data_IF_300694335296
#
_entry.id   IF_300694335296
#
_cell.length_a   1.000
_cell.length_b   1.000
_cell.length_c   1.000
_cell.angle_alpha   90.00
_cell.angle_beta   90.00
_cell.angle_gamma   90.00
#
_symmetry.space_group_name_H-M   'P 1'
#
loop_
_entity.id
_entity.type
_entity.pdbx_description
1 polymer ?
#
# COMPACT_ATOMS: atom_id res chain seq x y z
N UNK A 1 -14.73 -4.05 -32.58
CA UNK A 1 -13.26 -4.33 -32.03
C UNK A 1 -12.73 -2.95 -31.04
N UNK A 2 -12.69 -1.91 -31.27
CA UNK A 2 -12.08 -0.77 -30.30
C UNK A 2 -13.06 -0.73 -29.26
N UNK A 3 -14.59 -1.11 -29.51
CA UNK A 3 -15.72 -0.69 -28.25
C UNK A 3 -15.21 -1.89 -27.42
N UNK A 4 -14.62 -3.07 -27.73
CA UNK A 4 -14.23 -4.42 -26.97
C UNK A 4 -13.11 -4.09 -26.16
N UNK A 5 -12.53 -3.29 -27.45
CA UNK A 5 -10.41 -3.01 -26.73
C UNK A 5 -10.95 -2.35 -25.50
N UNK A 6 -11.33 -1.09 -25.70
CA UNK A 6 -11.84 -0.19 -24.68
C UNK A 6 -12.58 -0.66 -22.90
N UNK A 7 -13.21 -1.28 -23.37
CA UNK A 7 -14.35 -1.73 -22.45
C UNK A 7 -13.58 -3.06 -21.74
N UNK A 8 -12.61 -3.56 -22.12
CA UNK A 8 -11.18 -4.24 -21.75
C UNK A 8 -10.40 -3.43 -21.14
N UNK A 9 -9.74 -2.58 -21.53
CA UNK A 9 -8.96 -1.82 -20.64
C UNK A 9 -9.38 -1.11 -19.15
N UNK A 10 -10.80 -0.73 -19.15
CA UNK A 10 -11.53 0.04 -18.30
C UNK A 10 -11.91 -1.17 -17.05
N UNK A 11 -12.22 -2.62 -17.37
CA UNK A 11 -12.61 -3.47 -16.40
C UNK A 11 -10.92 -4.09 -15.81
N UNK A 12 -10.10 -4.37 -16.80
CA UNK A 12 -8.88 -4.78 -15.93
C UNK A 12 -8.49 -4.47 -14.45
N UNK A 13 -8.29 -3.32 -14.38
CA UNK A 13 -7.93 -2.62 -12.98
C UNK A 13 -9.31 -3.19 -12.51
N UNK A 14 -10.42 -3.41 -12.08
CA UNK A 14 -11.47 -3.47 -11.17
C UNK A 14 -12.13 -4.97 -10.74
N UNK A 15 -12.06 -5.37 -12.23
CA UNK A 15 -12.19 -6.80 -12.26
C UNK A 15 -11.85 -7.74 -13.06
N UNK A 16 -10.47 -8.08 -13.12
CA UNK A 16 -9.74 -9.27 -13.80
C UNK A 16 -10.61 -10.11 -14.20
N UNK A 17 -10.98 -10.58 -13.64
CA UNK A 17 -11.88 -12.12 -13.97
C UNK A 17 -12.78 -12.21 -15.29
N UNK A 18 -13.90 -10.91 -15.19
CA UNK A 18 -14.57 -10.96 -16.04
C UNK A 18 -13.68 -10.44 -17.18
N UNK A 19 -12.57 -9.56 -17.19
CA UNK A 19 -12.03 -9.05 -18.33
C UNK A 19 -11.05 -10.22 -18.80
N UNK A 20 -10.74 -11.66 -18.15
CA UNK A 20 -10.40 -12.80 -18.67
C UNK A 20 -11.58 -13.66 -19.53
N UNK A 21 -12.24 -13.60 -19.28
CA UNK A 21 -13.27 -14.20 -19.80
C UNK A 21 -13.98 -13.77 -21.43
N UNK A 22 -13.89 -12.17 -21.75
CA UNK A 22 -14.03 -11.54 -22.69
C UNK A 22 -12.25 -11.53 -23.81
N UNK A 23 -11.25 -11.73 -23.18
CA UNK A 23 -10.49 -12.03 -23.80
C UNK A 23 -10.18 -13.54 -24.37
N UNK A 24 -10.93 -14.49 -23.83
CA UNK A 24 -11.01 -15.71 -23.80
C UNK A 24 -11.95 -16.08 -24.68
N UNK A 25 -12.97 -15.13 -24.87
CA UNK A 25 -14.02 -15.44 -26.17
C UNK A 25 -13.97 -14.79 -27.38
N UNK A 26 -12.60 -13.58 -27.39
CA UNK A 26 -11.89 -12.46 -28.13
C UNK A 26 -11.46 -13.29 -28.89
N UNK A 27 -10.39 -14.16 -28.14
CA UNK A 27 -9.39 -15.44 -28.69
C UNK A 27 -9.80 -16.57 -29.52
N UNK A 28 -11.23 -17.26 -29.01
CA UNK A 28 -11.49 -17.99 -29.47
C UNK A 28 -12.37 -17.63 -31.32
N UNK A 29 -13.11 -15.85 -31.01
CA UNK A 29 -13.74 -15.69 -31.95
C UNK A 29 -12.92 -15.38 -33.36
N UNK A 30 -10.94 -15.12 -33.06
CA UNK A 30 -10.22 -14.99 -33.94
C UNK A 30 -9.55 -16.34 -34.53
N UNK A 31 -9.89 -17.24 -34.03
CA UNK A 31 -9.59 -18.73 -34.51
C UNK A 31 -9.93 -18.89 -35.98
N UNK A 32 -9.42 -18.63 -36.89
CA UNK A 32 -9.87 -19.43 -38.29
C UNK A 32 -10.50 -20.51 -38.50
N UNK A 33 -12.03 -20.50 -39.58
CA UNK A 33 -12.58 -21.83 -38.78
C UNK A 33 -12.11 -22.81 -40.00
N UNK A 34 -10.90 -23.16 -39.35
CA UNK A 34 -10.32 -24.52 -40.52
C UNK A 34 -10.47 -25.92 -39.87
N UNK A 35 -12.16 -26.44 -39.92
CA UNK A 35 -12.60 -27.66 -39.29
C UNK A 35 -12.43 -27.75 -38.04
N UNK A 36 -14.03 -28.28 -37.68
CA UNK A 36 -14.33 -28.88 -36.61
C UNK A 36 -12.87 -29.41 -35.63
N UNK A 37 -12.48 -30.28 -36.03
CA UNK A 37 -11.36 -31.22 -35.04
C UNK A 37 -10.78 -30.10 -34.19
N UNK A 38 -9.85 -29.05 -35.16
CA UNK A 38 -8.73 -28.23 -34.32
C UNK A 38 -9.34 -27.26 -33.32
N UNK A 39 -10.72 -26.93 -34.21
CA UNK A 39 -11.32 -26.34 -32.89
C UNK A 39 -11.58 -26.72 -31.63
N UNK A 40 -12.05 -27.99 -31.59
CA UNK A 40 -11.72 -28.66 -30.41
C UNK A 40 -10.39 -29.12 -29.38
N UNK A 41 -9.53 -28.85 -30.30
CA UNK A 41 -7.71 -29.38 -29.62
C UNK A 41 -7.75 -28.00 -29.30
N UNK A 42 -7.71 -26.75 -29.87
CA UNK A 42 -7.27 -25.39 -29.34
C UNK A 42 -8.30 -24.94 -27.91
N UNK A 43 -9.55 -25.15 -27.79
CA UNK A 43 -10.53 -25.13 -27.14
C UNK A 43 -9.65 -25.85 -25.77
N UNK A 44 -10.16 -27.05 -25.84
CA UNK A 44 -9.38 -27.64 -24.71
C UNK A 44 -7.73 -27.29 -24.16
N UNK A 45 -7.03 -26.91 -25.45
CA UNK A 45 -5.53 -26.52 -25.08
C UNK A 45 -5.94 -25.53 -23.91
N UNK A 46 -6.34 -24.23 -24.50
CA UNK A 46 -6.95 -23.00 -23.90
C UNK A 46 -7.22 -23.22 -22.54
N UNK A 47 -8.46 -24.12 -22.07
CA UNK A 47 -8.93 -24.54 -20.51
C UNK A 47 -7.84 -25.23 -19.78
N UNK A 48 -6.86 -26.06 -20.16
CA UNK A 48 -5.84 -26.58 -19.50
C UNK A 48 -4.51 -25.66 -19.23
N UNK A 49 -4.40 -24.23 -20.32
CA UNK A 49 -3.68 -23.37 -19.55
C UNK A 49 -4.21 -22.40 -18.55
N UNK A 50 -5.71 -22.35 -18.82
CA UNK A 50 -6.48 -21.21 -18.22
C UNK A 50 -6.61 -21.88 -16.21
N UNK A 51 -6.55 -23.32 -16.92
CA UNK A 51 -6.76 -24.13 -15.48
C UNK A 51 -5.53 -23.60 -14.57
N UNK A 52 -4.37 -24.42 -15.10
CA UNK A 52 -2.70 -24.50 -14.71
C UNK A 52 -2.71 -22.76 -13.97
N UNK A 53 -3.01 -21.98 -15.18
CA UNK A 53 -2.76 -20.05 -14.57
C UNK A 53 -3.58 -19.72 -13.21
N UNK A 54 -4.87 -20.33 -13.35
CA UNK A 54 -5.63 -20.21 -12.10
C UNK A 54 -4.76 -20.68 -10.79
N UNK A 55 -4.87 -22.15 -10.70
CA UNK A 55 -4.15 -22.92 -9.62
C UNK A 55 -2.99 -22.26 -9.26
N UNK A 56 -1.81 -21.63 -10.19
CA UNK A 56 -0.98 -20.87 -10.23
C UNK A 56 -1.05 -19.69 -9.40
N UNK A 57 -2.12 -19.13 -9.71
CA UNK A 57 -2.68 -17.69 -9.09
C UNK A 57 -3.28 -17.94 -7.68
N UNK A 58 -3.60 -18.75 -6.88
CA UNK A 58 -4.42 -19.26 -5.86
C UNK A 58 -3.32 -19.73 -4.97
N UNK A 59 -2.57 -20.52 -5.73
CA UNK A 59 -1.19 -20.88 -4.85
C UNK A 59 -0.33 -19.44 -4.65
N UNK A 60 0.09 -18.93 -5.61
CA UNK A 60 0.64 -17.57 -4.97
C UNK A 60 -0.16 -16.79 -4.06
N UNK A 61 -1.24 -16.38 -4.20
CA UNK A 61 -2.04 -15.48 -3.53
C UNK A 61 -2.05 -16.39 -2.05
N UNK A 62 -2.02 -17.81 -2.18
CA UNK A 62 -2.19 -18.50 -0.58
C UNK A 62 -0.83 -18.66 -0.14
N UNK A 63 -0.35 -18.79 -0.49
CA UNK A 63 1.39 -18.42 0.15
C UNK A 63 1.72 -17.08 0.64
N UNK A 64 1.71 -16.47 -0.79
CA UNK A 64 2.29 -14.41 -0.15
C UNK A 64 1.19 -13.84 0.23
N UNK A 65 0.39 -14.15 0.11
CA UNK A 65 -1.36 -12.81 0.32
C UNK A 65 -1.76 -13.00 1.72
N UNK A 66 -1.71 -13.65 2.58
CA UNK A 66 -1.89 -13.74 4.00
C UNK A 66 -0.64 -12.96 4.96
N UNK A 67 0.81 -12.59 4.17
CA UNK A 67 1.51 -11.90 5.41
C UNK A 67 1.53 -10.55 4.38
N UNK A 68 1.33 -10.41 2.71
CA UNK A 68 1.44 -8.80 2.37
C UNK A 68 0.82 -7.93 2.74
N UNK A 69 -0.38 -7.97 3.27
CA UNK A 69 -0.87 -7.03 3.85
C UNK A 69 -0.41 -6.34 5.36
N UNK A 70 0.13 -7.25 5.95
CA UNK A 70 0.53 -6.75 7.27
C UNK A 70 1.65 -5.89 7.34
N UNK A 71 2.77 -6.66 6.00
CA UNK A 71 4.05 -6.23 6.02
C UNK A 71 3.83 -4.87 5.75
N UNK A 72 2.97 -4.78 4.76
CA UNK A 72 2.76 -3.41 3.41
C UNK A 72 1.86 -2.54 4.77
N UNK A 73 1.29 -2.82 6.16
CA UNK A 73 0.64 -1.92 7.16
C UNK A 73 2.28 -0.97 8.08
N UNK A 74 2.93 -2.30 8.61
CA UNK A 74 3.88 -2.33 9.42
C UNK A 74 4.98 -1.66 8.65
N UNK A 75 5.41 -1.49 7.30
CA UNK A 75 6.32 -0.58 6.78
C UNK A 75 5.44 0.60 6.56
N UNK A 76 4.73 1.17 6.03
CA UNK A 76 4.10 2.09 6.18
C UNK A 76 4.04 2.84 7.59
N UNK A 77 3.54 2.32 8.74
CA UNK A 77 3.62 3.14 9.67
C UNK A 77 5.36 2.93 10.13
N UNK A 78 6.12 2.84 9.90
CA UNK A 78 7.40 2.89 9.89
C UNK A 78 8.15 3.94 9.36
N UNK A 79 7.45 4.28 8.05
CA UNK A 79 7.74 5.65 7.36
C UNK A 79 7.52 6.81 7.99
N UNK A 80 6.07 6.60 8.75
CA UNK A 80 5.35 7.66 9.12
C UNK A 80 6.25 7.62 10.44
N UNK A 81 6.44 6.76 11.03
CA UNK A 81 7.59 7.14 12.31
C UNK A 81 8.90 7.88 12.07
N UNK A 82 9.07 7.25 10.93
CA UNK A 82 10.47 8.22 10.14
C UNK A 82 10.34 9.39 9.89
N UNK A 83 9.36 9.82 9.40
CA UNK A 83 9.72 11.54 8.99
C UNK A 83 8.79 12.16 9.77
N UNK A 84 8.03 11.55 11.21
CA UNK A 84 8.41 11.92 12.28
C UNK A 84 9.82 12.77 12.96
N UNK A 85 10.52 12.15 12.82
CA UNK A 85 12.07 12.78 13.31
C UNK A 85 12.53 13.79 12.72
N UNK A 86 12.54 14.08 11.35
CA UNK A 86 13.10 15.54 10.84
C UNK A 86 12.17 16.66 11.78
N UNK A 87 11.07 16.44 11.84
CA UNK A 87 10.21 17.68 11.91
C UNK A 87 10.23 17.79 13.90
N UNK A 88 10.41 16.49 14.38
CA UNK A 88 10.99 16.62 16.43
C UNK A 88 12.41 17.64 16.14
N UNK A 89 13.05 17.20 15.53
CA UNK A 89 14.32 17.74 15.53
C UNK A 89 14.01 19.40 15.45
N UNK A 90 13.54 20.00 13.92
CA UNK A 90 13.38 21.20 13.42
C UNK A 90 12.44 21.44 14.93
N UNK A 91 11.63 21.33 15.68
CA UNK A 91 11.10 21.48 17.10
C UNK A 91 11.50 21.45 18.15
N UNK A 92 13.14 20.90 18.64
CA UNK A 92 14.02 21.35 18.84
C UNK A 92 15.09 22.14 18.87
N UNK A 93 15.81 22.19 17.75
CA UNK A 93 16.56 23.17 17.24
C UNK A 93 15.67 25.26 17.31
N UNK A 94 14.07 24.92 17.08
CA UNK A 94 13.67 25.92 17.08
C UNK A 94 13.45 26.48 15.28
N UNK A 95 13.76 26.01 14.40
CA UNK A 95 13.58 26.24 13.08
C UNK A 95 12.75 25.83 12.42
N UNK A 96 11.15 25.77 12.87
CA UNK A 96 10.06 24.73 12.45
C UNK A 96 9.16 25.67 11.39
N UNK A 97 9.23 26.96 11.19
CA UNK A 97 8.73 27.93 10.37
C UNK A 97 9.77 28.06 9.04
N UNK A 98 11.22 27.76 9.04
CA UNK A 98 11.92 27.68 7.91
C UNK A 98 11.27 26.78 6.92
N UNK A 99 12.06 26.67 5.24
CA UNK A 99 11.10 26.53 3.90
C UNK A 99 11.54 24.97 4.36
N UNK A 100 12.87 24.38 4.82
CA UNK A 100 12.56 23.32 5.19
C UNK A 100 12.17 22.64 6.25
N UNK A 101 11.71 23.64 7.18
CA UNK A 101 10.79 22.56 8.23
C UNK A 101 9.54 22.95 7.85
N UNK A 102 8.75 23.40 6.84
CA UNK A 102 7.93 22.89 6.21
C UNK A 102 7.86 21.87 4.98
N UNK A 103 8.74 21.77 4.25
CA UNK A 103 9.01 20.71 3.75
C UNK A 103 8.65 19.28 4.85
N UNK A 104 9.61 19.10 5.66
CA UNK A 104 9.60 18.15 6.72
C UNK A 104 8.19 17.78 6.97
N UNK A 105 7.25 19.47 7.62
CA UNK A 105 5.78 19.06 7.57
C UNK A 105 4.92 18.39 6.83
N UNK A 106 5.40 19.08 5.63
CA UNK A 106 4.56 18.41 4.22
C UNK A 106 4.72 17.20 4.14
N UNK A 107 5.68 16.77 4.12
CA UNK A 107 6.07 15.01 4.35
C UNK A 107 5.78 14.63 5.31
N UNK A 108 5.82 14.71 6.51
CA UNK A 108 4.85 13.83 7.74
C UNK A 108 3.61 13.77 7.27
N UNK A 109 2.66 14.87 7.04
CA UNK A 109 1.61 15.16 6.75
C UNK A 109 0.97 13.77 5.64
N UNK A 110 1.68 14.50 4.79
CA UNK A 110 1.69 13.21 3.42
C UNK A 110 1.51 11.79 3.75
N UNK A 111 2.60 10.99 4.65
CA UNK A 111 2.49 9.52 5.19
C UNK A 111 1.67 9.49 6.37
N UNK A 112 1.52 10.61 7.23
CA UNK A 112 0.44 10.03 7.99
C UNK A 112 -1.27 9.76 7.33
N UNK A 113 -1.72 10.23 6.30
CA UNK A 113 -2.64 10.01 5.70
C UNK A 113 -2.66 8.51 4.87
N UNK A 114 -0.77 8.42 3.97
CA UNK A 114 -1.01 7.42 3.34
C UNK A 114 -0.85 6.38 4.72
N UNK A 115 -0.52 6.49 6.06
CA UNK A 115 -0.73 5.35 6.23
C UNK A 115 -2.42 4.97 6.79
N UNK A 116 -2.86 5.54 7.31
CA UNK A 116 -4.69 5.55 7.34
C UNK A 116 -5.25 5.33 5.91
N UNK A 117 -4.94 5.63 4.35
CA UNK A 117 -5.26 5.16 3.43
C UNK A 117 -4.80 3.39 3.13
N UNK A 118 -3.59 2.90 3.80
CA UNK A 118 -2.87 1.65 3.83
C UNK A 118 -3.69 1.24 4.66
N UNK A 119 -4.08 1.02 5.60
CA UNK A 119 -4.74 0.78 6.64
C UNK A 119 -6.57 0.47 6.21
N UNK A 120 -6.92 1.65 5.77
CA UNK A 120 -8.42 1.49 5.11
C UNK A 120 -8.55 0.76 3.68
N UNK A 121 -7.90 0.49 3.20
CA UNK A 121 -7.32 -0.58 1.82
C UNK A 121 -7.67 -1.50 2.33
N UNK A 122 -6.64 -2.01 3.35
CA UNK A 122 -6.64 -3.45 3.92
C UNK A 122 -7.85 -4.43 4.31
N UNK A 123 -8.89 -3.24 4.81
CA UNK A 123 -9.63 -3.75 5.50
C UNK A 123 -10.72 -4.85 4.99
N UNK A 124 -11.17 -4.77 3.78
CA UNK A 124 -11.80 -5.85 2.65
C UNK A 124 -11.02 -7.03 3.15
N UNK A 125 -9.89 -7.15 3.05
CA UNK A 125 -9.20 -8.28 3.40
C UNK A 125 -8.53 -9.13 3.85
N UNK A 126 -8.72 -8.35 5.39
CA UNK A 126 -8.28 -8.68 6.20
C UNK A 126 -8.66 -7.63 7.56
N UNK A 127 -9.69 -8.26 7.95
CA UNK A 127 -10.66 -7.15 9.05
C UNK A 127 -9.69 -7.19 10.44
N UNK A 128 -9.07 -8.41 10.70
CA UNK A 128 -8.34 -8.80 12.04
C UNK A 128 -7.28 -7.57 12.10
N UNK A 129 -6.44 -7.38 11.00
CA UNK A 129 -5.49 -6.34 10.94
C UNK A 129 -6.26 -5.06 11.27
N UNK A 130 -6.62 -4.56 11.08
CA UNK A 130 -7.83 -3.16 11.08
C UNK A 130 -8.01 -3.32 12.44
N UNK A 131 -8.64 -3.93 13.45
CA UNK A 131 -8.89 -4.26 14.68
C UNK A 131 -7.64 -4.15 15.57
N UNK A 132 -6.54 -4.76 14.73
CA UNK A 132 -5.34 -4.81 15.47
C UNK A 132 -4.30 -3.20 15.52
N UNK A 133 -4.55 -2.55 14.24
CA UNK A 133 -3.71 -1.87 13.89
C UNK A 133 -4.73 -0.57 14.22
N UNK A 134 -5.84 -0.26 14.47
CA UNK A 134 -6.60 0.72 14.68
C UNK A 134 -6.07 2.19 15.68
N UNK A 135 -6.01 0.90 17.09
CA UNK A 135 -5.53 1.59 18.14
C UNK A 135 -3.94 2.50 17.71
N UNK A 136 -2.99 1.68 17.03
CA UNK A 136 -1.88 2.31 16.64
C UNK A 136 -1.97 3.17 15.35
N UNK A 137 -2.72 3.20 14.49
CA UNK A 137 -3.14 4.23 13.74
C UNK A 137 -3.59 5.26 14.48
N UNK A 138 -4.36 5.41 15.74
CA UNK A 138 -5.28 6.59 16.06
C UNK A 138 -4.04 7.00 16.84
N UNK A 139 -3.12 6.69 17.62
CA UNK A 139 -2.10 6.58 18.40
C UNK A 139 -1.16 7.85 17.76
N UNK A 140 -0.76 7.32 16.91
CA UNK A 140 0.57 7.70 15.78
C UNK A 140 -0.40 9.24 14.94
N UNK A 141 -1.52 8.75 14.31
CA UNK A 141 -2.24 9.90 14.22
C UNK A 141 -2.68 11.64 14.88
N UNK A 142 -3.37 11.12 16.19
CA UNK A 142 -2.97 11.83 17.35
C UNK A 142 -1.99 12.48 17.78
N UNK A 143 -1.19 11.58 17.97
CA UNK A 143 0.81 12.42 17.75
C UNK A 143 0.80 13.52 17.05
N UNK A 144 0.56 12.74 15.34
CA UNK A 144 1.38 13.55 14.42
C UNK A 144 0.53 14.88 14.51
N UNK A 145 -0.63 14.97 14.76
CA UNK A 145 -1.40 16.01 14.65
C UNK A 145 -1.00 17.11 15.83
N UNK A 146 -0.89 16.78 17.05
CA UNK A 146 0.01 16.79 18.25
C UNK A 146 0.86 17.95 17.81
N UNK A 147 2.16 17.14 17.25
CA UNK A 147 3.13 17.57 16.57
C UNK A 147 3.31 19.15 15.91
N UNK A 148 2.01 18.78 15.07
CA UNK A 148 1.99 19.52 13.80
C UNK A 148 1.08 21.19 14.31
N UNK A 149 0.09 21.03 15.68
CA UNK A 149 -0.34 22.23 16.21
C UNK A 149 0.97 23.05 16.92
N UNK A 150 1.98 22.07 17.64
CA UNK A 150 3.12 22.67 18.16
C UNK A 150 4.06 23.60 17.16
N UNK A 151 4.03 22.94 16.14
CA UNK A 151 5.10 23.86 14.80
C UNK A 151 4.45 25.44 14.90
N UNK A 152 3.13 25.24 14.99
CA UNK A 152 2.21 26.53 14.63
C UNK A 152 2.16 27.09 16.05
N UNK A 153 2.08 26.73 17.26
CA UNK A 153 1.67 27.88 18.03
C UNK A 153 2.85 28.59 18.18
N UNK A 154 3.82 27.59 18.71
CA UNK A 154 5.13 28.16 19.30
C UNK A 154 6.21 28.55 18.30
N UNK A 155 6.33 28.69 16.76
CA UNK A 155 6.66 29.01 15.82
C UNK A 155 8.23 28.76 15.93
N UNK A 156 9.39 29.30 16.34
CA UNK A 156 10.58 29.27 16.24
C UNK A 156 11.00 29.09 17.76
N UNK A 157 10.61 28.53 18.68
CA UNK A 157 10.94 28.39 20.17
C UNK A 157 11.25 27.00 20.13
N UNK A 158 12.59 26.75 20.10
CA UNK A 158 13.08 25.55 20.75
C UNK A 158 12.48 24.75 21.99
N UNK A 159 12.10 23.15 21.51
CA UNK A 159 10.89 22.29 22.36
C UNK A 159 12.01 21.20 23.03
N UNK A 160 12.17 21.37 24.63
CA UNK A 160 13.39 20.31 25.05
C UNK A 160 12.47 19.17 24.71
N UNK A 161 11.30 19.27 24.80
CA UNK A 161 10.68 17.27 24.84
C UNK A 161 11.05 16.60 23.62
N UNK A 162 11.21 17.57 22.26
CA UNK A 162 10.80 16.85 21.35
C UNK A 162 11.99 16.09 21.01
N UNK A 163 13.33 16.31 21.86
CA UNK A 163 14.65 16.05 21.39
C UNK A 163 14.61 13.92 22.08
N UNK A 164 13.52 14.39 23.64
CA UNK A 164 13.12 12.90 24.35
C UNK A 164 12.71 12.41 23.69
N UNK A 165 11.60 12.59 23.11
CA UNK A 165 10.61 12.07 22.07
C UNK A 165 11.07 11.15 20.67
N UNK A 166 11.80 12.03 20.08
CA UNK A 166 12.65 11.82 18.79
C UNK A 166 13.57 10.40 19.48
N UNK A 167 14.27 10.90 20.67
CA UNK A 167 14.79 9.42 20.41
C UNK A 167 14.28 8.07 21.52
N UNK A 168 12.97 8.06 22.06
CA UNK A 168 11.92 7.17 22.22
C UNK A 168 12.05 6.47 20.57
N UNK A 169 11.53 7.21 19.60
CA UNK A 169 10.89 7.05 18.52
C UNK A 169 12.30 6.25 17.84
N UNK A 170 13.20 6.54 17.58
CA UNK A 170 14.67 6.11 17.28
C UNK A 170 14.70 4.47 18.09
N UNK A 171 14.60 4.69 19.26
CA UNK A 171 14.58 3.37 19.96
C UNK A 171 13.77 1.94 19.38
N UNK A 172 12.77 2.80 19.11
CA UNK A 172 11.27 1.40 18.82
C UNK A 172 11.48 1.68 17.68
N UNK A 173 11.87 2.38 16.92
CA UNK A 173 12.37 2.07 15.25
C UNK A 173 13.67 1.07 15.08
N UNK A 174 14.35 1.23 15.98
CA UNK A 174 15.72 0.04 16.23
C UNK A 174 15.42 -1.19 16.41
N UNK A 175 13.93 -1.31 17.67
CA UNK A 175 13.72 -2.20 18.13
C UNK A 175 12.96 -3.12 16.96
N UNK A 176 12.19 -2.57 16.33
CA UNK A 176 11.37 -3.18 15.19
C UNK A 176 12.08 -4.06 14.33
N UNK A 177 11.87 -5.28 13.59
CA UNK A 177 13.30 -6.04 12.85
C UNK A 177 12.72 -5.33 11.96
N UNK A 178 13.99 -5.71 11.00
CA UNK A 178 14.12 -5.29 9.32
C UNK A 178 12.87 -5.62 8.45
N UNK A 179 12.06 -4.73 8.06
CA UNK A 179 11.48 -4.77 7.11
C UNK A 179 12.77 -5.39 5.91
N UNK A 180 12.81 -7.08 5.77
CA UNK A 180 13.10 -7.03 4.71
C UNK A 180 13.04 -6.82 3.21
N UNK A 181 13.68 -5.76 2.90
CA UNK A 181 13.86 -5.25 1.61
C UNK A 181 13.73 -6.09 0.11
N UNK A 182 12.48 -7.01 0.59
CA UNK A 182 12.49 -8.21 -0.93
C UNK A 182 11.44 -7.33 -1.43
N UNK A 183 12.39 -6.37 -2.75
CA UNK A 183 11.93 -5.76 -3.77
C UNK A 183 11.05 -7.23 -4.43
N UNK A 184 9.99 -6.96 -4.56
CA UNK A 184 9.16 -8.49 -5.35
C UNK A 184 8.71 -7.66 -6.77
#
# INVERSE_FOLDING_TARGET
VAVALWTMNALIPRQYGIASIFITIFALMMLPISGEQQALTVAVARIEETVVGLVTAIGVIHVVGKRAPVLLVRSQYRRTLRSLMPVLRDLESGISTTVTGMEHRNEMVHELIQASAVLSATRPDSPEILKNWSLVDRAVTEFGYDVLAHCWHLGDRPVRWARRISAEIALLLASLPPVSDQRV
#
